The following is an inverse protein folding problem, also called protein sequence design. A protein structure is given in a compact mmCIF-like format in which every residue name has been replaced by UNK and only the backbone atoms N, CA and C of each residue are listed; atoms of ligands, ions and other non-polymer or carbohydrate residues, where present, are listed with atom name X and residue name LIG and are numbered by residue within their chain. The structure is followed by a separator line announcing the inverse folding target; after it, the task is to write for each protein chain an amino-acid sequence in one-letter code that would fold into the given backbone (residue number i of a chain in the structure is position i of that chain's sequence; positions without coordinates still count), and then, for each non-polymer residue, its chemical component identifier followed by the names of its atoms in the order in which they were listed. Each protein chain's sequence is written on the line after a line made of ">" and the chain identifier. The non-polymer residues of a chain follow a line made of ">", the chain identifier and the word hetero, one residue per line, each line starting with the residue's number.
data_IF_591989195789
#
_entry.id   IF_591989195789
#
_cell.length_a   1.000
_cell.length_b   1.000
_cell.length_c   1.000
_cell.angle_alpha   90.00
_cell.angle_beta   90.00
_cell.angle_gamma   90.00
#
_symmetry.space_group_name_H-M   'P 1'
#
loop_
_entity.id
_entity.type
_entity.pdbx_description
1 polymer ?
#
# COMPACT_ATOMS: atom_id res chain seq x y z
N UNK A 1 8.32 -26.95 15.50
CA UNK A 1 8.25 -25.80 15.94
C UNK A 1 7.31 -24.96 14.93
N UNK A 2 6.23 -24.34 15.66
CA UNK A 2 5.16 -23.58 15.36
C UNK A 2 6.05 -22.07 14.51
N UNK A 3 5.59 -21.59 13.67
CA UNK A 3 5.97 -20.20 12.42
C UNK A 3 5.58 -19.16 13.63
N UNK A 4 5.80 -18.46 13.77
CA UNK A 4 5.24 -17.34 14.68
C UNK A 4 5.56 -15.99 13.35
N UNK A 5 4.45 -15.46 12.70
CA UNK A 5 4.41 -14.75 11.64
C UNK A 5 5.42 -13.04 12.21
N UNK A 6 5.82 -12.51 11.31
CA UNK A 6 6.54 -11.50 11.48
C UNK A 6 6.06 -10.25 10.79
N UNK A 7 6.07 -9.26 10.83
CA UNK A 7 5.40 -8.31 10.21
C UNK A 7 6.57 -7.87 9.17
N UNK A 8 7.73 -7.66 9.44
CA UNK A 8 8.99 -7.22 8.66
C UNK A 8 9.36 -8.26 7.88
N UNK A 9 8.88 -9.16 7.92
CA UNK A 9 9.36 -9.95 7.01
C UNK A 9 7.45 -10.61 6.36
N UNK A 10 6.60 -11.18 6.78
CA UNK A 10 5.09 -11.80 6.47
C UNK A 10 4.46 -10.66 5.92
N UNK A 11 4.76 -9.39 6.20
CA UNK A 11 3.76 -8.19 6.24
C UNK A 11 4.14 -8.06 4.28
N UNK A 12 2.48 -7.49 3.88
CA UNK A 12 2.45 -7.12 2.59
C UNK A 12 3.46 -6.05 2.22
N UNK A 13 3.66 -5.17 3.33
CA UNK A 13 4.64 -3.64 3.02
C UNK A 13 6.39 -4.10 3.26
N UNK A 14 6.74 -4.83 3.94
CA UNK A 14 8.22 -5.39 3.80
C UNK A 14 8.46 -6.36 2.84
N UNK A 15 7.11 -7.20 2.04
CA UNK A 15 7.29 -7.83 0.47
C UNK A 15 7.46 -6.89 -0.54
N UNK A 16 6.81 -5.85 -0.36
CA UNK A 16 6.69 -4.94 -1.36
C UNK A 16 7.79 -4.08 -1.38
N UNK A 17 8.44 -3.90 -0.02
CA UNK A 17 9.65 -2.51 -0.14
C UNK A 17 10.81 -3.13 0.27
N UNK A 18 11.16 -4.45 0.70
CA UNK A 18 12.41 -4.76 1.35
C UNK A 18 11.86 -4.62 3.08
N UNK A 19 12.28 -5.32 3.98
CA UNK A 19 12.58 -5.67 5.79
C UNK A 19 12.58 -3.92 5.69
N UNK A 20 13.89 -3.72 5.59
CA UNK A 20 14.67 -2.16 5.87
C UNK A 20 13.72 -1.12 5.18
N UNK A 21 13.34 -1.09 4.30
CA UNK A 21 12.89 0.24 3.38
C UNK A 21 11.10 0.11 4.90
N UNK A 22 10.83 -0.89 5.02
CA UNK A 22 9.55 -1.41 5.70
C UNK A 22 9.38 -0.84 7.29
N UNK A 23 10.84 -1.19 7.67
CA UNK A 23 11.01 -0.50 9.35
C UNK A 23 11.00 0.39 9.19
N UNK A 24 12.31 1.30 7.95
CA UNK A 24 12.54 2.89 8.16
C UNK A 24 10.64 3.84 7.58
N UNK A 25 9.84 3.07 6.86
CA UNK A 25 8.70 3.50 6.44
C UNK A 25 7.72 3.45 7.65
N UNK A 26 7.53 2.79 8.76
CA UNK A 26 7.03 1.92 9.79
C UNK A 26 7.61 3.20 11.16
N UNK A 27 8.44 3.64 11.00
CA UNK A 27 9.51 3.94 11.95
C UNK A 27 8.98 5.87 11.53
N UNK A 28 8.80 5.85 10.03
CA UNK A 28 8.08 7.42 9.82
C UNK A 28 6.79 7.51 10.65
N UNK A 29 5.88 6.84 10.09
CA UNK A 29 4.59 6.36 10.08
C UNK A 29 3.95 6.55 11.78
N UNK A 30 4.69 6.35 12.58
CA UNK A 30 4.32 5.63 13.79
C UNK A 30 5.07 7.25 14.91
N UNK A 31 6.20 7.46 14.02
CA UNK A 31 6.54 8.25 15.00
C UNK A 31 7.80 7.67 16.31
N UNK A 32 7.72 6.22 16.40
CA UNK A 32 8.72 5.45 17.62
C UNK A 32 9.80 4.92 16.58
N UNK A 33 10.79 4.95 17.84
CA UNK A 33 12.01 4.06 17.72
C UNK A 33 12.09 2.55 17.23
N UNK A 34 13.28 2.12 16.19
CA UNK A 34 12.99 1.20 15.53
C UNK A 34 12.92 0.22 16.36
N UNK A 35 13.59 0.30 18.00
CA UNK A 35 13.48 -0.56 19.10
C UNK A 35 11.94 -0.94 19.22
N UNK A 36 11.12 0.18 19.44
CA UNK A 36 9.48 0.19 19.97
C UNK A 36 8.42 0.04 19.07
N UNK A 37 8.80 -0.31 17.53
CA UNK A 37 8.26 -1.31 16.94
C UNK A 37 7.73 -2.36 16.92
N UNK A 38 8.41 -3.12 17.61
CA UNK A 38 8.22 -4.59 17.78
C UNK A 38 7.90 -4.94 19.40
N UNK A 39 7.40 -3.65 20.69
CA UNK A 39 6.99 -4.03 21.21
C UNK A 39 5.68 -3.24 20.85
N UNK A 40 5.32 -2.18 19.95
CA UNK A 40 3.85 -1.85 19.91
C UNK A 40 2.74 -2.53 18.62
N UNK A 41 3.73 -3.58 17.96
CA UNK A 41 2.73 -4.09 17.15
C UNK A 41 2.63 -5.81 17.65
N UNK A 42 1.53 -5.93 17.32
CA UNK A 42 0.59 -7.22 18.24
C UNK A 42 0.15 -7.83 16.75
N UNK A 43 -0.19 -9.09 17.30
CA UNK A 43 -0.25 -10.07 15.56
C UNK A 43 -1.75 -10.90 16.18
N UNK A 44 -2.92 -10.75 15.24
CA UNK A 44 -4.27 -11.02 15.56
C UNK A 44 -4.39 -12.02 14.49
N UNK A 45 -5.22 -13.66 15.03
CA UNK A 45 -5.35 -14.18 13.60
C UNK A 45 -6.51 -13.40 12.75
N UNK A 46 -6.73 -13.67 11.65
CA UNK A 46 -7.80 -13.25 10.40
C UNK A 46 -8.91 -14.29 11.11
N UNK A 47 -9.86 -13.73 10.84
CA UNK A 47 -11.08 -14.54 11.29
C UNK A 47 -11.55 -15.90 9.96
N UNK A 48 -10.78 -15.54 9.05
CA UNK A 48 -10.73 -16.58 7.86
C UNK A 48 -9.81 -17.70 8.40
N UNK A 49 -9.20 -17.22 8.84
CA UNK A 49 -7.88 -18.54 9.11
C UNK A 49 -6.56 -18.48 8.32
N UNK A 50 -6.52 -17.47 7.40
CA UNK A 50 -5.97 -17.48 5.86
C UNK A 50 -4.43 -17.06 6.26
N UNK A 51 -4.14 -16.21 7.56
CA UNK A 51 -2.91 -15.81 8.05
C UNK A 51 -3.49 -14.67 9.33
N UNK A 52 -2.60 -13.49 9.33
CA UNK A 52 -2.29 -12.64 11.00
C UNK A 52 -2.37 -11.15 9.99
N UNK A 53 -3.46 -10.49 11.04
CA UNK A 53 -3.45 -8.81 11.09
C UNK A 53 -2.03 -8.69 12.07
N UNK A 54 -1.40 -7.52 11.40
CA UNK A 54 -0.35 -6.44 12.07
C UNK A 54 -0.91 -5.46 12.75
N UNK A 55 -0.91 -5.34 14.20
CA UNK A 55 -1.46 -4.14 14.06
C UNK A 55 -1.33 -3.32 15.58
N UNK A 56 -1.50 -1.59 15.68
CA UNK A 56 -0.74 -1.59 16.97
C UNK A 56 -1.78 -0.53 18.06
N UNK A 57 -1.19 -0.67 18.95
CA UNK A 57 -2.17 0.29 20.12
C UNK A 57 -1.70 1.52 20.29
N UNK A 58 -0.88 2.92 19.87
CA UNK A 58 -0.60 3.23 20.35
C UNK A 58 -0.24 4.39 18.46
N UNK A 59 -0.93 5.42 18.29
CA UNK A 59 -0.41 6.32 17.42
C UNK A 59 -0.01 7.78 17.47
N UNK A 60 0.84 8.47 16.62
CA UNK A 60 1.15 9.60 16.97
C UNK A 60 -0.28 10.44 17.41
N UNK A 61 0.13 10.93 18.00
CA UNK A 61 -1.50 12.34 18.27
C UNK A 61 -1.79 12.72 17.43
N UNK A 62 -0.98 13.60 16.09
CA UNK A 62 -1.69 14.03 15.55
C UNK A 62 -2.17 13.42 14.13
N UNK A 63 -2.73 12.07 14.60
CA UNK A 63 -3.16 10.55 13.28
C UNK A 63 -4.43 10.65 14.34
N UNK A 64 -5.21 10.78 13.46
CA UNK A 64 -6.69 10.35 14.74
C UNK A 64 -7.67 9.86 13.35
N UNK A 65 -7.25 8.16 12.57
CA UNK A 65 -7.77 7.34 12.20
C UNK A 65 -8.87 6.70 13.14
N UNK A 66 -9.77 6.22 12.32
CA UNK A 66 -11.20 5.50 13.28
C UNK A 66 -10.00 3.89 13.46
N UNK A 67 -10.14 3.63 14.30
CA UNK A 67 -9.47 2.07 15.34
C UNK A 67 -10.26 0.92 13.98
N UNK A 68 -9.27 0.37 13.98
CA UNK A 68 -9.68 -1.23 12.92
C UNK A 68 -10.46 -2.14 13.94
N UNK A 69 -10.34 -2.33 14.80
CA UNK A 69 -11.01 -2.96 15.96
C UNK A 69 -10.41 -2.98 17.16
N UNK A 70 -10.90 -3.29 18.45
CA UNK A 70 -10.45 -3.12 19.56
C UNK A 70 -10.02 -4.25 20.18
N UNK A 71 -9.06 -4.31 21.06
CA UNK A 71 -8.66 -5.63 21.53
C UNK A 71 -9.67 -5.98 22.63
N UNK A 72 -9.38 -6.98 23.59
CA UNK A 72 -10.30 -7.38 24.76
C UNK A 72 -10.38 -6.64 26.34
N UNK A 73 -10.23 -5.57 26.22
CA UNK A 73 -10.03 -4.28 27.11
C UNK A 73 -10.95 -3.62 26.75
N UNK A 74 -11.12 -3.38 25.32
CA UNK A 74 -12.10 -2.45 24.52
C UNK A 74 -10.65 -1.28 24.21
N UNK A 75 -9.23 -1.35 24.35
CA UNK A 75 -8.66 -0.86 23.78
C UNK A 75 -8.56 -0.24 22.48
N UNK A 76 -8.65 0.51 21.61
CA UNK A 76 -8.45 0.58 19.86
C UNK A 76 -7.12 0.05 19.43
N UNK A 77 -7.27 -0.52 18.47
CA UNK A 77 -5.88 -1.32 17.44
C UNK A 77 -6.60 -0.87 16.32
N UNK A 78 -5.28 -0.02 15.22
CA UNK A 78 -5.26 0.07 14.27
C UNK A 78 -4.39 -0.75 13.16
N UNK A 79 -5.00 -1.26 11.87
CA UNK A 79 -4.06 -2.15 11.44
C UNK A 79 -2.95 -1.29 10.61
N UNK A 80 -1.83 -2.20 10.87
CA UNK A 80 -0.43 -1.64 10.09
C UNK A 80 -0.04 -2.18 8.85
N UNK A 81 -0.87 -3.72 8.85
CA UNK A 81 -0.31 -4.56 7.63
C UNK A 81 -1.43 -6.26 7.84
N UNK A 82 -1.25 -6.96 6.55
CA UNK A 82 -1.27 -8.08 6.84
C UNK A 82 -0.54 -9.07 6.30
N UNK A 83 -0.46 -10.14 6.66
CA UNK A 83 0.35 -11.01 6.48
C UNK A 83 -0.32 -11.47 5.12
N UNK A 84 1.20 -11.64 4.24
CA UNK A 84 1.11 -12.57 2.66
C UNK A 84 0.14 -14.01 2.66
N UNK A 85 -0.74 -13.85 2.28
CA UNK A 85 -1.46 -15.16 2.11
C UNK A 85 -0.93 -15.67 0.96
N UNK A 86 -0.39 -16.56 0.53
CA UNK A 86 -0.16 -17.82 -0.28
C UNK A 86 -1.05 -17.77 -1.40
N UNK A 87 -1.41 -16.70 -2.34
CA UNK A 87 -2.25 -15.96 -3.21
C UNK A 87 -1.28 -15.61 -4.54
N UNK A 88 0.00 -15.78 -4.92
CA UNK A 88 0.05 -15.39 -5.61
C UNK A 88 2.05 -14.02 -4.86
N UNK A 89 2.56 -14.29 -5.85
CA UNK A 89 4.11 -13.34 -5.80
C UNK A 89 3.18 -11.57 -5.67
N UNK A 90 4.43 -11.09 -4.32
CA UNK A 90 3.98 -9.86 -4.12
C UNK A 90 5.11 -9.01 -4.65
N UNK A 91 4.91 -7.55 -5.39
CA UNK A 91 5.53 -7.39 -6.70
C UNK A 91 6.84 -6.08 -5.74
N UNK A 92 7.90 -6.63 -5.66
CA UNK A 92 8.72 -5.85 -5.12
C UNK A 92 8.72 -4.24 -6.07
N UNK A 93 9.47 -3.34 -5.12
CA UNK A 93 9.57 -1.95 -5.72
C UNK A 93 10.50 -1.38 -4.69
N UNK A 94 11.11 -0.66 -5.06
CA UNK A 94 12.35 0.56 -4.75
C UNK A 94 11.20 1.65 -3.75
N UNK A 95 11.12 1.90 -2.42
CA UNK A 95 10.59 2.45 -1.39
C UNK A 95 10.95 3.77 -2.48
N UNK A 96 9.94 4.98 -2.74
CA UNK A 96 10.26 6.27 -3.43
C UNK A 96 10.49 7.36 -1.70
N UNK A 97 11.53 8.25 -2.00
CA UNK A 97 12.04 8.87 -0.91
C UNK A 97 12.96 10.24 -1.79
N UNK A 98 12.13 11.48 -1.18
CA UNK A 98 13.31 12.84 -1.72
C UNK A 98 14.48 12.08 -1.67
N UNK A 99 14.95 13.02 -2.90
CA UNK A 99 16.39 12.97 -3.14
C UNK A 99 17.50 13.89 -1.90
N UNK A 100 17.17 15.02 -1.51
CA UNK A 100 17.13 15.81 -0.77
C UNK A 100 16.74 15.89 0.69
N UNK A 101 17.87 16.40 1.85
CA UNK A 101 17.41 16.21 2.62
C UNK A 101 16.62 16.95 3.10
N UNK A 102 16.33 17.79 2.90
CA UNK A 102 15.70 19.05 3.16
C UNK A 102 13.82 18.87 3.01
N UNK A 103 13.38 18.26 1.58
CA UNK A 103 12.50 17.55 1.19
C UNK A 103 12.11 16.10 2.08
N UNK A 104 13.14 15.39 2.14
CA UNK A 104 12.80 14.09 3.34
C UNK A 104 12.49 14.59 4.43
N UNK A 105 12.92 15.73 4.91
CA UNK A 105 12.61 15.99 6.32
C UNK A 105 11.27 16.54 6.32
N UNK A 106 10.97 17.29 5.47
CA UNK A 106 9.53 18.39 5.59
C UNK A 106 8.31 17.32 4.76
N UNK A 107 8.97 16.17 4.13
CA UNK A 107 7.47 15.23 3.69
C UNK A 107 7.70 13.90 4.08
N UNK A 108 8.77 13.42 4.89
CA UNK A 108 9.16 12.15 5.55
C UNK A 108 9.01 11.81 7.01
N UNK A 109 10.02 12.97 7.36
CA UNK A 109 10.54 12.57 8.68
C UNK A 109 9.63 13.48 9.56
N UNK A 110 9.04 14.65 9.20
CA UNK A 110 8.40 15.64 9.95
C UNK A 110 6.95 15.44 9.63
N UNK A 111 6.81 15.08 8.43
CA UNK A 111 5.33 14.59 7.83
C UNK A 111 4.62 14.04 8.74
N UNK A 112 3.21 14.09 8.80
CA UNK A 112 2.19 13.11 9.20
C UNK A 112 1.75 12.08 8.21
N UNK A 113 2.25 11.26 8.10
CA UNK A 113 1.83 10.21 6.73
C UNK A 113 0.67 9.47 7.68
N UNK A 114 -0.46 8.83 6.91
CA UNK A 114 -1.49 8.74 7.27
C UNK A 114 -1.16 6.74 6.88
N UNK A 115 -2.55 6.03 7.36
CA UNK A 115 -2.12 4.64 7.83
C UNK A 115 -2.49 4.34 6.45
N UNK A 116 -1.62 3.08 6.02
CA UNK A 116 -1.65 2.32 5.02
C UNK A 116 -4.14 2.10 4.55
N UNK A 117 -3.92 2.16 3.19
CA UNK A 117 -5.11 1.86 3.06
C UNK A 117 -5.08 0.73 2.35
N UNK A 118 -5.72 -0.70 3.06
CA UNK A 118 -6.27 -1.79 2.25
C UNK A 118 -7.30 -2.01 1.24
N UNK A 119 -7.48 -2.71 0.54
CA UNK A 119 -8.66 -2.91 -0.28
C UNK A 119 -9.30 -4.14 0.08
N UNK A 120 -9.91 -4.12 1.05
CA UNK A 120 -10.95 -5.20 1.93
C UNK A 120 -12.28 -5.30 0.66
N UNK A 121 -12.37 -6.37 -0.14
CA UNK A 121 -13.99 -7.29 -0.46
C UNK A 121 -14.29 -7.27 0.54
N UNK A 122 -16.14 -7.50 -0.04
CA UNK A 122 -17.51 -7.99 1.07
C UNK A 122 -17.11 -9.29 1.20
N UNK A 123 -16.14 -10.15 0.40
CA UNK A 123 -16.28 -11.43 0.44
C UNK A 123 -14.84 -11.59 1.53
N UNK A 124 -13.96 -11.10 2.12
CA UNK A 124 -13.33 -10.61 2.77
C UNK A 124 -12.15 -10.94 2.42
N UNK A 125 -12.06 -11.36 0.68
CA UNK A 125 -10.67 -10.88 0.07
C UNK A 125 -9.92 -9.89 0.21
N UNK A 126 -8.16 -9.91 0.34
CA UNK A 126 -7.60 -8.62 0.20
C UNK A 126 -7.44 -8.55 -1.48
N UNK A 127 -7.30 -7.45 -1.62
CA UNK A 127 -7.48 -6.65 -2.69
C UNK A 127 -8.22 -6.42 -3.99
N UNK A 128 -8.37 -5.41 -4.88
CA UNK A 128 -9.04 -5.46 -6.30
C UNK A 128 -8.06 -6.15 -7.71
N UNK A 129 -9.08 -6.67 -8.40
CA UNK A 129 -8.30 -6.81 -9.70
C UNK A 129 -8.09 -5.21 -10.57
N UNK A 130 -7.14 -5.32 -11.14
CA UNK A 130 -6.44 -4.39 -11.83
C UNK A 130 -6.90 -3.34 -12.99
N UNK A 131 -8.07 -4.73 -13.53
CA UNK A 131 -8.94 -4.42 -14.88
C UNK A 131 -10.82 -3.83 -14.14
N UNK A 132 -10.96 -4.19 -12.56
CA UNK A 132 -11.88 -3.89 -11.75
C UNK A 132 -11.54 -2.25 -11.28
N UNK A 133 -10.51 -2.07 -11.29
CA UNK A 133 -9.55 -0.79 -10.71
C UNK A 133 -9.54 0.37 -11.84
N UNK A 134 -8.95 0.01 -12.95
CA UNK A 134 -9.43 0.72 -14.05
C UNK A 134 -10.65 1.11 -14.66
N UNK A 135 -11.50 0.53 -14.54
CA UNK A 135 -13.14 0.57 -15.06
C UNK A 135 -14.00 0.72 -13.74
N UNK A 136 -13.12 1.52 -12.63
CA UNK A 136 -14.28 1.86 -11.52
C UNK A 136 -15.43 1.03 -10.94
N UNK A 137 -15.05 -0.66 -10.97
CA UNK A 137 -15.48 -1.89 -11.19
C UNK A 137 -15.37 -1.65 -9.06
N UNK A 138 -15.26 -0.69 -8.02
CA UNK A 138 -14.70 -0.99 -6.71
C UNK A 138 -16.04 -1.39 -5.95
N UNK A 139 -17.36 -1.59 -6.26
CA UNK A 139 -18.55 -1.83 -5.52
C UNK A 139 -18.39 -3.05 -4.83
N UNK A 140 -17.54 -4.00 -5.08
CA UNK A 140 -17.11 -5.27 -4.30
C UNK A 140 -16.40 -5.19 -3.26
N UNK A 141 -15.96 -3.76 -3.04
CA UNK A 141 -14.71 -3.44 -2.05
C UNK A 141 -16.00 -2.95 -0.83
N UNK A 142 -15.24 -3.18 0.37
CA UNK A 142 -16.52 -3.47 1.52
C UNK A 142 -16.94 -2.02 1.80
N UNK A 143 -15.36 -1.21 1.76
CA UNK A 143 -15.85 0.25 2.43
C UNK A 143 -15.64 1.44 1.17
N UNK A 144 -16.03 0.92 -0.34
CA UNK A 144 -15.79 1.73 -1.06
C UNK A 144 -16.86 3.12 -1.39
N UNK A 145 -17.54 3.03 -0.73
CA UNK A 145 -18.45 4.46 -0.54
C UNK A 145 -18.01 5.10 1.12
N UNK A 146 -17.34 4.87 1.60
CA UNK A 146 -16.32 5.44 3.11
C UNK A 146 -15.49 6.70 2.50
N UNK A 147 -14.59 7.81 3.17
CA UNK A 147 -14.02 8.77 2.52
C UNK A 147 -13.22 8.48 2.98
N UNK A 148 -11.78 8.82 2.24
CA UNK A 148 -10.32 8.11 2.24
C UNK A 148 -9.81 8.87 2.91
N UNK A 149 -8.86 8.38 4.13
CA UNK A 149 -8.01 9.52 4.70
C UNK A 149 -6.86 10.00 4.08
N UNK A 150 -6.92 10.83 3.13
CA UNK A 150 -5.65 11.21 2.67
C UNK A 150 -5.14 12.43 3.06
N UNK A 151 -4.94 13.13 4.29
CA UNK A 151 -4.28 14.08 4.54
C UNK A 151 -4.35 15.20 4.86
N UNK A 152 -5.70 15.47 3.97
CA UNK A 152 -6.17 16.59 3.63
C UNK A 152 -6.14 17.60 2.83
N UNK A 153 -5.38 16.98 1.29
CA UNK A 153 -4.87 17.44 0.59
C UNK A 153 -5.57 17.22 -0.29
N UNK A 154 -5.39 18.62 -1.75
CA UNK A 154 -6.01 18.95 -2.71
C UNK A 154 -5.88 17.27 -4.34
N UNK A 155 -4.56 17.32 -4.24
CA UNK A 155 -3.74 16.28 -4.75
C UNK A 155 -2.92 15.80 -4.47
N UNK A 156 -2.69 14.86 -4.88
CA UNK A 156 -1.22 13.79 -4.71
C UNK A 156 -1.12 13.06 -5.69
N UNK A 157 0.57 12.77 -5.37
CA UNK A 157 0.97 11.57 -6.50
C UNK A 157 0.84 10.07 -6.48
N UNK A 158 0.51 9.49 -7.13
CA UNK A 158 0.83 7.78 -7.39
C UNK A 158 1.65 7.67 -8.20
N UNK A 159 2.90 7.18 -7.06
CA UNK A 159 4.31 6.03 -7.35
C UNK A 159 3.99 5.01 -7.95
N UNK A 160 5.19 4.66 -9.09
CA UNK A 160 5.36 3.26 -9.19
C UNK A 160 6.56 2.87 -9.64
N UNK A 161 7.70 1.92 -8.52
CA UNK A 161 8.62 1.85 -8.66
C UNK A 161 8.74 -0.01 -9.56
N UNK A 162 8.47 -0.20 -10.74
CA UNK A 162 8.37 -2.13 -10.41
C UNK A 162 9.48 -2.09 -11.52
N UNK A 163 9.75 -3.32 -10.52
CA UNK A 163 11.26 -3.49 -11.07
C UNK A 163 12.01 -3.76 -12.38
N UNK A 164 12.91 -3.19 -12.81
CA UNK A 164 13.58 -3.60 -14.19
C UNK A 164 12.84 -2.28 -15.05
N UNK A 165 12.02 -0.64 -14.72
CA UNK A 165 11.33 -0.11 -15.39
C UNK A 165 11.76 1.09 -14.57
N UNK A 166 11.66 2.55 -15.14
CA UNK A 166 11.93 3.95 -14.94
C UNK A 166 10.70 4.05 -13.53
N UNK A 167 10.93 5.13 -12.24
CA UNK A 167 9.87 5.19 -12.13
C UNK A 167 8.87 6.07 -12.61
N UNK A 168 7.55 5.71 -12.24
CA UNK A 168 6.37 6.41 -13.33
C UNK A 168 5.68 7.23 -12.12
N UNK A 169 5.32 8.34 -12.17
CA UNK A 169 4.32 9.22 -11.14
C UNK A 169 3.80 9.96 -11.94
N UNK A 170 2.51 9.69 -11.22
CA UNK A 170 1.35 10.30 -12.08
C UNK A 170 0.46 11.27 -10.90
N UNK A 171 -0.03 12.56 -10.88
CA UNK A 171 -0.93 13.66 -9.81
C UNK A 171 -1.96 13.05 -10.00
N UNK A 172 -2.74 13.16 -9.05
CA UNK A 172 -4.50 12.76 -9.13
C UNK A 172 -5.10 13.35 -8.32
N UNK A 173 -6.03 14.68 -8.83
CA UNK A 173 -7.42 15.24 -7.56
C UNK A 173 -7.32 13.57 -6.16
N UNK A 174 -7.85 14.53 -5.03
CA UNK A 174 -8.44 14.01 -4.27
C UNK A 174 -9.32 14.45 -2.82
N UNK A 175 -9.52 15.19 -3.65
CA UNK A 175 -10.87 15.81 -3.30
C UNK A 175 -11.90 15.78 -4.23
N UNK A 176 -13.23 16.01 -3.55
CA UNK A 176 -14.83 16.12 -4.68
C UNK A 176 -15.28 17.29 -5.29
N UNK A 177 -15.65 17.22 -6.12
CA UNK A 177 -16.27 18.62 -6.55
C UNK A 177 -16.96 19.61 -5.67
N UNK A 178 -17.61 19.22 -4.96
CA UNK A 178 -18.54 19.38 -3.76
C UNK A 178 -18.25 20.64 -3.44
N UNK A 179 -19.22 21.87 -2.97
CA UNK A 179 -18.81 22.80 -2.72
C UNK A 179 -17.98 22.48 -0.56
N UNK A 180 -18.20 21.75 -0.47
CA UNK A 180 -17.59 21.07 0.98
C UNK A 180 -16.16 21.03 0.49
N UNK A 181 -15.90 20.40 -0.57
CA UNK A 181 -14.54 19.91 -1.02
C UNK A 181 -14.22 18.67 -0.49
N UNK A 182 -15.27 17.53 0.24
CA UNK A 182 -14.08 16.46 0.84
C UNK A 182 -13.76 15.53 0.00
N UNK A 183 -12.68 14.71 1.00
CA UNK A 183 -12.12 13.76 0.10
C UNK A 183 -12.79 12.79 -0.37
N UNK A 184 -12.24 12.54 -1.54
CA UNK A 184 -12.38 11.21 -2.50
C UNK A 184 -12.96 10.03 -1.98
N UNK A 185 -13.75 9.28 -2.22
CA UNK A 185 -14.27 7.32 -1.26
C UNK A 185 -12.95 6.90 -1.71
N UNK A 186 -13.07 5.95 -0.78
CA UNK A 186 -11.90 4.67 -1.22
C UNK A 186 -12.05 4.12 -2.49
N UNK A 187 -13.42 3.78 -2.66
CA UNK A 187 -13.65 3.56 -4.07
C UNK A 187 -12.87 3.92 -5.56
N UNK A 188 -13.14 5.64 -5.11
CA UNK A 188 -12.54 6.97 -6.59
C UNK A 188 -11.42 6.82 -5.73
N UNK A 189 -10.39 6.58 -4.60
CA UNK A 189 -9.15 6.71 -4.71
C UNK A 189 -8.77 5.64 -5.76
N UNK A 190 -9.06 4.25 -5.54
CA UNK A 190 -8.88 3.29 -5.84
C UNK A 190 -8.85 3.00 -7.59
N UNK A 191 -9.99 3.76 -8.04
CA UNK A 191 -9.86 4.10 -9.29
C UNK A 191 -8.70 5.08 -9.89
N UNK A 192 -8.42 6.01 -8.98
CA UNK A 192 -7.28 6.97 -9.60
C UNK A 192 -6.33 6.43 -9.46
N UNK A 193 -5.84 4.90 -9.23
CA UNK A 193 -4.42 4.15 -8.85
C UNK A 193 -4.41 3.13 -10.03
N UNK A 194 -5.74 2.88 -10.44
CA UNK A 194 -6.43 1.58 -11.44
C UNK A 194 -5.82 2.44 -13.04
N UNK A 195 -6.69 4.04 -12.66
CA UNK A 195 -6.13 4.23 -14.12
C UNK A 195 -4.46 4.93 -14.43
N UNK A 196 -3.63 5.21 -12.70
CA UNK A 196 -2.40 5.03 -12.95
C UNK A 196 -1.58 4.35 -13.48
N UNK A 197 -1.92 3.36 -12.41
CA UNK A 197 -1.33 2.14 -13.59
C UNK A 197 -1.46 1.85 -15.19
N UNK A 198 -2.84 1.63 -15.65
CA UNK A 198 -2.83 2.02 -16.67
C UNK A 198 -2.25 2.84 -17.09
N UNK A 199 -2.12 4.06 -17.16
CA UNK A 199 -0.98 5.33 -17.93
C UNK A 199 -0.13 4.78 -17.86
N UNK A 200 0.85 3.85 -16.62
CA UNK A 200 2.42 3.35 -16.83
C UNK A 200 2.15 2.34 -17.57
N UNK A 201 1.08 1.55 -17.65
CA UNK A 201 1.53 0.32 -18.64
C UNK A 201 1.17 0.73 -20.10
N UNK A 202 1.15 2.06 -20.63
CA UNK A 202 1.09 2.10 -21.83
C UNK A 202 1.99 2.92 -21.96
N UNK A 203 3.14 3.80 -20.82
CA UNK A 203 4.06 4.04 -21.05
C UNK A 203 4.87 3.40 -20.60
N UNK A 204 5.33 2.41 -20.79
CA UNK A 204 6.67 1.53 -20.26
C UNK A 204 7.66 1.79 -20.71
N UNK A 205 8.75 2.62 -19.83
CA UNK A 205 10.03 2.95 -20.27
C UNK A 205 10.91 1.98 -19.41
N UNK A 206 11.37 0.90 -19.81
CA UNK A 206 12.22 -0.04 -19.31
C UNK A 206 13.74 0.77 -18.91
N UNK A 207 14.45 0.31 -18.21
CA UNK A 207 15.80 0.89 -17.11
C UNK A 207 16.30 -0.18 -17.82
N UNK A 208 16.83 0.22 -18.30
CA UNK A 208 18.17 -0.20 -19.68
C UNK A 208 19.57 -0.57 -19.02
N UNK A 209 20.01 -0.37 -17.49
CA UNK A 209 21.06 -1.00 -16.76
C UNK A 209 20.99 -1.96 -16.02
N UNK A 210 20.20 -2.44 -16.10
CA UNK A 210 19.04 -3.48 -15.06
C UNK A 210 18.31 -4.65 -14.99
N UNK A 211 18.42 -4.87 -16.54
CA UNK A 211 17.79 -5.92 -17.52
C UNK A 211 17.77 -7.26 -17.47
N UNK A 212 19.23 -7.89 -16.71
CA UNK A 212 18.91 -9.42 -16.57
C UNK A 212 18.62 -9.65 -15.26
N UNK A 213 18.64 -9.37 -14.38
CA UNK A 213 18.35 -9.19 -12.80
C UNK A 213 17.04 -9.30 -12.72
N UNK A 214 15.78 -8.55 -13.52
CA UNK A 214 14.78 -8.12 -13.57
C UNK A 214 13.87 -8.83 -14.85
N UNK A 215 14.18 -9.82 -15.15
CA UNK A 215 13.79 -10.11 -16.64
C UNK A 215 12.18 -11.27 -16.26
N UNK A 216 12.38 -11.74 -14.88
CA UNK A 216 11.03 -12.51 -14.86
C UNK A 216 10.00 -11.20 -14.27
N UNK A 217 10.03 -9.50 -14.45
CA UNK A 217 9.36 -9.09 -13.73
C UNK A 217 9.48 -7.82 -15.50
N UNK A 218 9.58 -8.51 -16.25
CA UNK A 218 8.80 -8.01 -17.73
C UNK A 218 7.13 -7.92 -17.84
N UNK A 219 6.75 -6.79 -18.53
CA UNK A 219 5.54 -6.85 -18.39
C UNK A 219 5.71 -6.52 -20.21
N UNK A 220 4.60 -7.31 -20.77
CA UNK A 220 3.89 -7.74 -21.83
C UNK A 220 3.87 -9.44 -22.49
N UNK A 221 4.63 -9.23 -23.94
CA UNK A 221 4.95 -10.48 -24.58
C UNK A 221 5.06 -11.38 -23.77
N UNK A 222 5.25 -12.83 -23.58
CA UNK A 222 5.84 -13.36 -22.88
C UNK A 222 6.06 -13.26 -21.05
N UNK A 223 5.61 -12.10 -20.70
CA UNK A 223 5.51 -11.60 -19.10
C UNK A 223 4.49 -11.44 -18.52
N UNK A 224 4.47 -10.78 -17.75
CA UNK A 224 3.11 -10.13 -16.90
C UNK A 224 1.96 -9.43 -17.26
N UNK A 225 1.07 -9.66 -17.36
CA UNK A 225 -0.22 -9.20 -18.19
C UNK A 225 -0.87 -8.30 -17.13
N UNK A 226 -1.66 -6.91 -17.62
CA UNK A 226 -2.81 -5.79 -16.34
C UNK A 226 -3.54 -7.26 -15.67
N UNK A 227 -4.20 -8.77 -16.66
CA UNK A 227 -5.19 -9.13 -15.73
C UNK A 227 -4.45 -9.96 -14.56
N UNK A 228 -2.97 -9.84 -14.93
CA UNK A 228 -2.09 -11.00 -13.80
C UNK A 228 -2.64 -10.47 -12.54
N UNK A 229 -2.65 -8.59 -12.78
CA UNK A 229 -2.07 -8.08 -11.67
C UNK A 229 -2.99 -7.51 -10.59
N UNK A 230 -3.37 -7.90 -9.21
CA UNK A 230 -4.35 -7.22 -8.21
C UNK A 230 -3.67 -6.45 -7.34
N UNK A 231 -4.49 -5.08 -7.47
CA UNK A 231 -3.41 -3.78 -6.23
C UNK A 231 -4.49 -4.32 -4.76
N UNK A 232 -3.21 -4.53 -3.82
CA UNK A 232 -3.82 -4.78 -2.34
C UNK A 232 -3.77 -4.12 -1.53
N UNK A 233 -3.52 -2.78 -1.87
CA UNK A 233 -3.70 -1.49 -1.19
C UNK A 233 -2.87 -0.68 -1.66
N UNK A 234 -2.65 0.36 -0.51
CA UNK A 234 -1.59 1.68 -0.70
C UNK A 234 -0.82 2.29 0.59
N UNK A 235 0.26 2.63 0.38
CA UNK A 235 0.88 3.22 1.48
C UNK A 235 1.05 4.84 1.23
N UNK A 236 1.48 5.51 2.34
CA UNK A 236 1.27 7.01 2.14
C UNK A 236 3.14 7.58 2.47
N UNK A 237 3.88 7.34 1.54
CA UNK A 237 5.18 7.11 1.66
C UNK A 237 5.95 9.05 1.53
N UNK A 238 5.10 9.90 1.84
CA UNK A 238 5.48 10.98 1.81
C UNK A 238 4.03 11.90 2.01
N UNK A 239 3.84 13.20 2.04
CA UNK A 239 3.24 14.06 2.43
C UNK A 239 2.69 14.39 1.24
N UNK A 240 2.69 14.66 0.05
CA UNK A 240 2.29 14.23 -1.58
C UNK A 240 2.35 12.87 -2.75
N UNK A 241 3.14 11.60 -1.96
CA UNK A 241 3.24 10.61 -2.86
C UNK A 241 2.30 9.38 -1.98
N UNK A 242 2.06 8.49 -2.70
CA UNK A 242 1.30 7.14 -2.06
C UNK A 242 1.91 6.10 -3.26
N UNK A 243 2.03 4.82 -2.79
CA UNK A 243 2.82 3.99 -3.30
C UNK A 243 2.20 2.52 -3.36
N UNK A 244 1.33 2.33 -4.61
CA UNK A 244 0.70 0.78 -4.45
C UNK A 244 1.30 -0.32 -4.07
N UNK A 245 1.12 -0.70 -3.28
CA UNK A 245 0.92 -2.67 -2.84
C UNK A 245 0.21 -3.82 -3.90
N UNK A 246 1.09 -3.83 -4.50
CA UNK A 246 0.84 -4.72 -5.78
C UNK A 246 0.81 -6.64 -5.78
N UNK A 247 0.25 -7.30 -6.56
CA UNK A 247 0.15 -9.20 -6.31
C UNK A 247 0.39 -8.99 -7.68
N UNK A 248 0.46 -10.65 -7.90
CA UNK A 248 0.68 -11.27 -8.65
C UNK A 248 -0.32 -12.21 -8.61
N UNK A 249 -1.40 -12.63 -9.43
CA UNK A 249 -2.26 -14.17 -9.43
C UNK A 249 -1.38 -15.12 -9.54
N UNK A 250 -1.69 -16.04 -8.51
CA UNK A 250 -1.02 -17.62 -8.34
C UNK A 250 -0.55 -18.26 -9.81
N UNK A 251 -0.47 -17.73 -11.25
CA UNK A 251 -0.26 -17.99 -11.99
C UNK A 251 1.32 -18.04 -12.54
N UNK A 252 2.36 -17.60 -11.87
CA UNK A 252 3.51 -17.44 -12.25
C UNK A 252 4.45 -18.42 -10.76
N UNK A 253 4.89 -19.58 -10.95
CA UNK A 253 6.05 -20.36 -10.30
C UNK A 253 7.32 -19.40 -10.81
N UNK A 254 8.25 -18.50 -9.68
CA UNK A 254 9.44 -18.90 -10.23
C UNK A 254 10.23 -19.30 -9.49
#
# INVERSE_FOLDING_TARGET
>A
MSYTPELLIDGYISQSFSPNNAEDYLHHLLKTDRSGLNRSCQTLPKPDGSGVLFLVRTLPENLSPTPFTQDRDGRPLWLLDYSVVRMGTVIPQALWSPDNATDHRNHVTEAILQMPIFFMQKNGIIGLSLDDAINGRCQTLRDARTLAQLGGKTTTHIRIAWPGYNVFKRQVQIRDETPAKNSITIGKFAHHIGRSMEAFLRNLTPNQSQRAEFDRWTIGQGGINPIDIRIIGIIHVSAGSWMPILQLYDVWIF
#
